data_IF_726562581575
#
_entry.id   IF_726562581575
#
_cell.length_a   1.000
_cell.length_b   1.000
_cell.length_c   1.000
_cell.angle_alpha   90.00
_cell.angle_beta   90.00
_cell.angle_gamma   90.00
#
_symmetry.space_group_name_H-M   'P 1'
#
loop_
_entity.id
_entity.type
_entity.pdbx_description
1 polymer ?
#
# COMPACT_ATOMS: atom_id res chain seq x y z
N UNK A 1 -1.81 4.70 7.17
CA UNK A 1 -2.92 5.51 6.66
C UNK A 1 -2.80 6.98 7.97
N UNK A 2 -3.14 7.40 8.03
CA UNK A 2 -2.94 8.82 9.41
C UNK A 2 -4.51 8.28 10.00
N UNK A 3 -5.11 7.67 9.33
CA UNK A 3 -6.46 7.35 10.45
C UNK A 3 -6.06 5.85 11.07
N UNK A 4 -4.62 5.39 10.92
CA UNK A 4 -4.55 4.05 11.54
C UNK A 4 -4.85 3.42 12.72
N UNK A 5 -5.38 4.44 13.64
CA UNK A 5 -5.89 3.75 14.75
C UNK A 5 -7.38 3.43 14.96
N UNK A 6 -8.31 4.12 13.72
CA UNK A 6 -9.65 3.30 13.50
C UNK A 6 -9.67 2.69 12.16
N UNK A 7 -8.78 2.56 11.32
CA UNK A 7 -9.02 2.10 9.97
C UNK A 7 -8.51 0.74 9.69
N UNK A 8 -9.10 -0.13 9.24
CA UNK A 8 -9.05 -1.85 9.55
C UNK A 8 -8.41 -2.22 8.39
N UNK A 9 -7.74 -3.26 8.17
CA UNK A 9 -7.05 -3.44 7.16
C UNK A 9 -8.29 -3.88 5.65
N UNK A 10 -9.65 -4.63 5.76
CA UNK A 10 -10.35 -4.63 5.02
C UNK A 10 -10.67 -3.15 4.16
N UNK A 11 -10.77 -1.98 5.40
CA UNK A 11 -11.03 -0.50 4.71
C UNK A 11 -9.95 -0.57 4.21
N UNK A 12 -8.48 -0.36 4.24
CA UNK A 12 -7.76 -0.07 3.21
C UNK A 12 -7.95 -0.50 2.01
N UNK A 13 -7.77 -2.06 1.76
CA UNK A 13 -8.34 -2.77 0.82
C UNK A 13 -8.93 -2.51 0.17
N UNK A 14 -10.59 -1.89 0.25
CA UNK A 14 -11.40 -1.57 -0.22
C UNK A 14 -11.52 0.15 -0.87
N UNK A 15 -11.06 0.63 -0.16
CA UNK A 15 -10.82 2.25 -0.68
C UNK A 15 -9.40 2.81 -1.25
N UNK A 16 -8.73 1.57 -1.55
CA UNK A 16 -7.03 1.98 -1.76
C UNK A 16 -6.29 2.96 -1.40
N UNK A 17 -6.33 2.67 0.24
CA UNK A 17 -5.65 3.82 0.85
C UNK A 17 -3.98 3.48 0.74
N UNK A 18 -3.50 4.51 1.05
CA UNK A 18 -2.31 5.39 0.97
C UNK A 18 -1.28 5.69 2.31
N UNK A 19 -0.14 5.15 2.76
CA UNK A 19 0.28 5.26 3.85
C UNK A 19 1.52 6.30 4.04
N UNK A 20 1.82 6.95 5.01
CA UNK A 20 2.74 8.43 4.97
C UNK A 20 4.48 7.40 4.19
N UNK A 21 4.17 6.06 4.52
CA UNK A 21 5.75 5.59 4.29
C UNK A 21 5.42 4.63 3.08
N UNK A 22 4.55 5.04 1.89
CA UNK A 22 4.53 4.58 0.76
C UNK A 22 5.94 4.26 -0.12
N UNK A 23 6.84 5.10 -0.44
CA UNK A 23 8.07 5.01 -0.63
C UNK A 23 8.77 4.07 -0.18
N UNK A 24 9.05 2.96 0.50
CA UNK A 24 9.63 2.22 1.48
C UNK A 24 8.99 0.80 1.69
N UNK A 25 7.77 0.88 1.72
CA UNK A 25 6.18 -0.39 1.85
C UNK A 25 5.84 -0.59 0.36
N UNK A 26 5.73 0.66 -0.24
CA UNK A 26 4.20 0.55 -1.20
C UNK A 26 2.89 1.07 -0.63
N UNK A 27 2.20 1.22 -1.49
CA UNK A 27 0.73 1.50 -0.80
C UNK A 27 0.12 -0.01 -0.72
N UNK A 28 -1.36 0.03 -0.75
CA UNK A 28 -1.50 -1.18 -0.09
C UNK A 28 -2.19 -2.58 -1.38
N UNK A 29 -1.93 -1.74 -2.32
CA UNK A 29 -2.02 -2.58 -3.28
C UNK A 29 -0.48 -3.60 -4.10
N UNK A 30 0.40 -2.43 -2.98
CA UNK A 30 1.74 -3.58 -3.18
C UNK A 30 2.04 -4.26 -1.99
N UNK A 31 1.49 -4.13 -0.96
CA UNK A 31 1.43 -4.81 0.10
C UNK A 31 0.38 -6.06 0.13
N UNK A 32 -0.67 -6.03 -0.35
CA UNK A 32 -1.42 -6.89 -0.39
C UNK A 32 -1.42 -7.89 -1.45
N UNK A 33 -1.40 -9.39 -0.91
CA UNK A 33 -0.54 -10.54 -2.01
C UNK A 33 -1.83 -11.13 -2.38
N UNK A 34 -2.99 -11.45 -1.37
CA UNK A 34 -4.15 -12.21 -1.72
C UNK A 34 -4.89 -11.78 -0.31
N UNK A 35 -6.43 -11.58 -1.41
CA UNK A 35 -7.35 -11.46 -0.41
C UNK A 35 -8.81 -12.83 -0.19
N UNK A 36 -9.67 -12.97 1.04
CA UNK A 36 -10.72 -13.66 1.11
C UNK A 36 -11.62 -12.86 1.33
N UNK A 37 -12.84 -13.02 0.04
CA UNK A 37 -13.90 -12.14 -0.07
C UNK A 37 -15.17 -13.37 0.00
N UNK A 38 -16.57 -12.84 1.30
CA UNK A 38 -18.04 -13.35 0.84
C UNK A 38 -18.51 -12.77 0.19
N UNK A 39 -19.20 -12.59 -0.84
CA UNK A 39 -19.85 -12.73 -1.55
C UNK A 39 -21.58 -12.87 -1.36
N UNK A 40 -22.76 -12.26 -1.93
CA UNK A 40 -24.10 -12.85 -1.94
C UNK A 40 -23.86 -14.72 -2.46
N UNK A 41 -22.75 -14.18 -3.80
CA UNK A 41 -22.74 -15.71 -4.99
C UNK A 41 -21.46 -16.60 -4.17
N UNK A 42 -21.44 -16.21 -3.06
CA UNK A 42 -20.91 -17.32 -1.77
C UNK A 42 -19.37 -16.67 -1.70
N UNK A 43 -18.56 -17.82 -1.22
CA UNK A 43 -16.76 -17.28 -0.65
C UNK A 43 -16.24 -17.02 -2.33
N UNK A 44 -15.56 -16.06 -2.22
CA UNK A 44 -14.43 -15.76 -3.29
C UNK A 44 -13.17 -15.71 -2.46
N UNK A 45 -12.35 -16.62 -3.09
CA UNK A 45 -10.49 -16.57 -2.74
C UNK A 45 -9.87 -17.20 -3.64
N UNK A 46 -8.49 -17.01 -3.96
CA UNK A 46 -7.60 -17.77 -4.63
C UNK A 46 -7.13 -18.72 -4.25
N UNK A 47 -7.79 -20.03 -4.49
CA UNK A 47 -7.23 -21.50 -3.68
C UNK A 47 -5.75 -21.42 -4.44
N UNK A 48 -4.73 -22.07 -3.60
CA UNK A 48 -3.66 -22.55 -3.67
C UNK A 48 -3.73 -24.05 -4.36
N UNK A 49 -3.31 -23.93 -5.55
CA UNK A 49 -3.16 -25.56 -5.73
C UNK A 49 -1.99 -26.06 -5.69
N UNK A 50 -2.11 -27.40 -4.82
CA UNK A 50 -0.87 -27.77 -4.34
C UNK A 50 0.28 -28.17 -5.09
N UNK A 51 1.44 -27.59 -4.89
CA UNK A 51 2.86 -27.39 -6.09
C UNK A 51 2.89 -25.85 -6.70
N UNK A 52 1.84 -25.07 -6.55
CA UNK A 52 2.30 -23.79 -7.32
C UNK A 52 2.98 -23.19 -5.85
N UNK A 53 4.24 -23.13 -5.55
CA UNK A 53 5.20 -22.10 -4.99
C UNK A 53 4.76 -21.06 -4.70
N UNK A 54 5.21 -19.84 -3.51
CA UNK A 54 4.05 -18.35 -3.86
C UNK A 54 5.04 -17.51 -4.49
N UNK A 55 4.46 -17.82 -5.93
CA UNK A 55 4.77 -16.51 -6.95
C UNK A 55 3.92 -15.86 -6.74
N UNK A 56 5.07 -14.80 -6.23
CA UNK A 56 3.94 -13.23 -5.82
C UNK A 56 3.65 -12.16 -7.66
N UNK A 57 3.42 -13.26 -8.59
CA UNK A 57 2.87 -12.66 -9.48
C UNK A 57 2.27 -13.56 -10.53
N UNK A 58 1.11 -14.04 -10.98
CA UNK A 58 0.76 -14.73 -11.57
C UNK A 58 -0.44 -14.34 -13.20
N UNK A 59 0.08 -14.94 -13.74
CA UNK A 59 -1.40 -14.47 -14.70
C UNK A 59 -2.18 -15.59 -15.62
N UNK A 60 -3.39 -15.45 -14.53
CA UNK A 60 -4.44 -16.48 -14.39
C UNK A 60 -5.62 -15.78 -15.31
N UNK A 61 -5.37 -14.38 -15.37
CA UNK A 61 -6.71 -14.03 -15.74
C UNK A 61 -7.15 -12.61 -14.66
N UNK A 62 -8.57 -12.32 -14.67
CA UNK A 62 -8.84 -11.30 -13.61
C UNK A 62 -8.12 -11.65 -12.15
N UNK A 63 -7.30 -10.83 -11.64
CA UNK A 63 -6.58 -10.36 -10.33
C UNK A 63 -7.87 -10.31 -9.38
N UNK A 64 -8.23 -11.21 -8.40
CA UNK A 64 -8.88 -10.81 -7.38
C UNK A 64 -8.87 -9.84 -6.49
N UNK A 65 -7.27 -9.73 -6.13
CA UNK A 65 -6.90 -8.51 -5.56
C UNK A 65 -6.58 -7.42 -6.05
N UNK A 66 -6.93 -7.24 -7.39
CA UNK A 66 -7.21 -6.09 -8.07
C UNK A 66 -8.95 -5.48 -8.57
N UNK A 67 -9.87 -6.86 -8.32
CA UNK A 67 -10.96 -6.58 -8.11
C UNK A 67 -11.57 -5.83 -6.82
N UNK A 68 -11.00 -6.57 -6.04
CA UNK A 68 -11.50 -5.60 -4.63
C UNK A 68 -10.94 -4.14 -4.11
N UNK A 69 -9.96 -3.85 -4.86
CA UNK A 69 -8.68 -2.76 -4.78
C UNK A 69 -10.21 -1.98 -4.96
N UNK A 70 -10.38 -0.50 -4.25
CA UNK A 70 -11.15 0.67 -3.74
C UNK A 70 -12.50 -0.25 -4.73
N UNK A 71 -13.19 -1.68 -4.37
CA UNK A 71 -14.27 -2.18 -4.41
C UNK A 71 -15.54 -0.93 -3.36
N UNK A 72 -15.11 -0.34 -2.67
CA UNK A 72 -15.63 0.34 -1.50
C UNK A 72 -16.80 -0.59 -0.91
N UNK A 73 -17.03 -1.93 -0.52
CA UNK A 73 -17.57 -2.57 -0.63
C UNK A 73 -18.43 -2.98 -1.22
N UNK A 74 -18.59 -2.45 -2.53
CA UNK A 74 -19.75 -3.28 -3.52
C UNK A 74 -19.63 -4.53 -4.02
N UNK A 75 -18.45 -5.43 -3.81
CA UNK A 75 -18.30 -6.88 -3.93
C UNK A 75 -18.57 -8.47 -2.84
N UNK A 76 -18.82 -7.28 -1.67
CA UNK A 76 -19.14 -8.15 -0.74
C UNK A 76 -17.58 -8.01 0.26
N UNK A 77 -17.60 -8.90 1.24
CA UNK A 77 -17.24 -8.18 2.47
C UNK A 77 -15.86 -9.29 2.72
N UNK A 78 -14.40 -8.37 2.87
CA UNK A 78 -13.15 -8.84 2.91
C UNK A 78 -12.70 -9.00 4.25
N UNK A 79 -12.65 -10.61 4.29
CA UNK A 79 -12.78 -11.68 5.64
C UNK A 79 -11.27 -11.90 6.46
N UNK A 80 -10.38 -12.07 5.18
CA UNK A 80 -9.19 -11.90 5.44
C UNK A 80 -7.60 -12.03 4.06
N UNK A 81 -7.35 -11.08 4.46
CA UNK A 81 -5.69 -11.02 3.64
C UNK A 81 -4.53 -11.69 4.13
N UNK A 82 -3.64 -11.75 2.63
CA UNK A 82 -2.43 -11.98 3.42
C UNK A 82 -1.90 -10.88 2.91
N UNK A 83 -0.65 -9.90 3.18
CA UNK A 83 0.21 -8.82 3.43
C UNK A 83 1.60 -9.34 2.98
N UNK A 84 2.35 -8.44 2.52
CA UNK A 84 3.87 -8.71 2.33
C UNK A 84 4.32 -8.49 3.40
N UNK A 85 5.79 -8.03 4.64
CA UNK A 85 6.10 -8.24 5.79
C UNK A 85 7.50 -7.61 5.41
N UNK A 86 8.00 -6.75 6.60
CA UNK A 86 9.57 -6.44 6.78
C UNK A 86 9.42 -6.70 7.92
N UNK A 87 11.09 -6.90 7.89
CA UNK A 87 11.85 -7.06 9.45
C UNK A 87 11.53 -5.45 10.19
N UNK A 88 11.38 -5.32 11.16
CA UNK A 88 11.59 -4.29 12.04
C UNK A 88 12.83 -2.80 11.86
N UNK A 89 12.71 -1.83 11.22
CA UNK A 89 14.37 -1.20 10.97
C UNK A 89 14.60 -0.57 12.25
N UNK A 90 15.99 -1.34 12.32
CA UNK A 90 17.20 -0.89 13.59
C UNK A 90 17.05 0.67 13.85
N UNK A 91 17.49 1.23 12.59
CA UNK A 91 17.09 2.90 13.14
C UNK A 91 16.48 3.25 12.14
N UNK A 92 16.06 4.54 12.87
CA UNK A 92 14.60 5.66 11.84
C UNK A 92 15.35 6.81 12.12
N UNK A 93 15.37 7.78 11.71
CA UNK A 93 15.53 9.38 11.93
C UNK A 93 15.38 9.94 11.16
N UNK A 94 15.01 11.58 11.32
CA UNK A 94 14.12 12.60 11.13
C UNK A 94 14.61 13.51 11.13
N UNK A 95 14.59 14.30 10.18
CA UNK A 95 15.25 15.47 9.86
C UNK A 95 14.22 16.66 9.11
N UNK A 96 14.73 17.79 9.26
CA UNK A 96 14.01 19.08 8.60
C UNK A 96 14.87 19.63 7.21
N UNK A 97 14.33 20.27 6.66
CA UNK A 97 15.29 21.25 6.09
C UNK A 97 14.23 22.72 5.75
N UNK A 98 14.90 23.87 6.07
CA UNK A 98 14.31 24.87 5.40
C UNK A 98 14.71 25.85 4.12
N UNK A 99 13.18 26.11 3.89
CA UNK A 99 14.01 26.80 2.30
C UNK A 99 12.85 28.55 1.95
N UNK A 100 13.89 29.30 1.45
CA UNK A 100 13.36 30.52 1.36
C UNK A 100 12.07 30.66 1.11
N UNK A 101 11.65 29.60 0.19
CA UNK A 101 10.30 30.41 -1.26
C UNK A 101 10.18 28.77 -0.73
N UNK A 102 8.63 28.35 -1.40
CA UNK A 102 7.62 27.14 -1.29
C UNK A 102 8.39 26.27 -2.99
N UNK A 103 8.66 27.71 -3.81
CA UNK A 103 8.75 26.79 -5.23
C UNK A 103 10.56 25.92 -4.77
N UNK A 104 11.11 26.71 -3.93
CA UNK A 104 12.40 26.31 -3.78
C UNK A 104 12.20 24.63 -3.25
N UNK A 105 11.49 24.57 -2.29
CA UNK A 105 11.24 22.87 -1.48
C UNK A 105 10.55 22.62 -2.61
N UNK A 106 9.76 22.89 -3.75
CA UNK A 106 9.09 22.06 -4.43
C UNK A 106 9.85 21.69 -5.38
N UNK A 107 11.00 22.33 -5.92
CA UNK A 107 11.86 21.50 -6.87
C UNK A 107 12.86 20.49 -5.58
N UNK A 108 12.85 20.97 -4.72
CA UNK A 108 14.10 19.95 -3.97
C UNK A 108 13.36 18.97 -3.84
N UNK A 109 11.75 18.35 -3.39
CA UNK A 109 11.09 17.00 -3.40
C UNK A 109 10.95 16.39 -4.82
N UNK A 110 11.15 17.23 -5.67
CA UNK A 110 10.76 16.52 -7.37
C UNK A 110 12.13 16.05 -7.20
N UNK A 111 13.62 16.51 -7.21
CA UNK A 111 14.59 16.06 -7.31
C UNK A 111 15.23 14.64 -6.21
N UNK A 112 14.30 14.82 -5.31
CA UNK A 112 14.15 13.87 -4.78
C UNK A 112 13.58 12.16 -4.88
N UNK A 113 12.17 12.99 -5.78
CA UNK A 113 11.25 12.11 -6.47
C UNK A 113 11.83 11.03 -7.53
N UNK A 114 13.31 11.58 -7.94
CA UNK A 114 13.96 11.37 -9.17
C UNK A 114 15.04 10.38 -8.77
N UNK A 115 15.43 10.12 -7.30
CA UNK A 115 16.51 9.90 -6.70
C UNK A 115 16.21 8.00 -6.63
N UNK A 116 15.20 7.55 -6.88
CA UNK A 116 15.28 6.20 -7.45
C UNK A 116 14.73 5.23 -5.90
N UNK A 117 15.46 4.58 -5.43
CA UNK A 117 15.83 3.66 -4.28
C UNK A 117 16.23 4.64 -3.09
N UNK A 118 16.89 5.64 -3.36
CA UNK A 118 17.86 6.20 -2.25
C UNK A 118 16.81 7.49 -1.66
N UNK A 119 15.48 7.31 -1.99
CA UNK A 119 14.43 8.46 -0.94
C UNK A 119 14.01 7.76 0.10
N UNK A 120 13.78 8.56 1.17
CA UNK A 120 14.00 8.55 2.32
C UNK A 120 12.15 7.63 2.38
N UNK A 121 12.57 7.36 3.56
CA UNK A 121 10.78 6.33 4.04
C UNK A 121 9.04 7.58 3.62
N UNK A 122 9.87 8.90 4.15
CA UNK A 122 8.56 9.86 4.19
C UNK A 122 9.31 11.20 3.33
N UNK A 123 8.72 11.99 2.60
CA UNK A 123 8.78 13.61 2.86
C UNK A 123 7.72 14.31 2.63
N UNK A 124 7.30 15.18 3.32
CA UNK A 124 6.38 16.45 3.40
C UNK A 124 6.68 17.65 3.04
N UNK A 125 6.42 18.59 2.27
CA UNK A 125 6.47 19.84 2.18
C UNK A 125 5.49 20.61 2.99
N UNK A 126 6.00 21.81 3.47
CA UNK A 126 4.57 22.46 4.00
C UNK A 126 4.70 23.92 3.80
N UNK A 127 3.88 24.53 3.84
CA UNK A 127 3.66 25.78 3.27
C UNK A 127 3.89 26.86 4.72
N UNK A 128 3.60 28.34 4.50
CA UNK A 128 4.37 29.20 5.03
C UNK A 128 2.67 29.36 6.23
#
# INVERSE_FOLDING_TARGET
>A
PDSIEFSTLGGWIATKASGMKRNKYGNIEDIVQRVCVVSSGGLMWQQKTAGQSAFSRVSTGTDLCSLMMGSEGSFGVITSAVLKIWPVADRKEFESAIFFSFDAGLQFVRDVAKMGNLKPASVRLLDN
#
